data_IF_122926667342
#
_entry.id   IF_122926667342
#
_cell.length_a   1.000
_cell.length_b   1.000
_cell.length_c   1.000
_cell.angle_alpha   90.00
_cell.angle_beta   90.00
_cell.angle_gamma   90.00
#
_symmetry.space_group_name_H-M   'P 1'
#
loop_
_entity.id
_entity.type
_entity.pdbx_description
1 polymer ?
#
# COMPACT_ATOMS: atom_id res chain seq x y z
N UNK A 1 -11.19 2.62 11.02
CA UNK A 1 -10.52 3.48 10.28
C UNK A 1 -11.96 3.59 9.11
N UNK A 2 -12.59 4.43 9.34
CA UNK A 2 -13.54 4.29 8.08
C UNK A 2 -13.67 4.31 6.70
N UNK A 3 -12.94 3.61 5.81
CA UNK A 3 -13.31 3.56 4.39
C UNK A 3 -14.44 4.24 3.98
N UNK A 4 -14.81 4.95 3.48
CA UNK A 4 -16.09 6.24 2.73
C UNK A 4 -15.72 5.10 0.88
N UNK A 5 -16.77 4.26 0.62
CA UNK A 5 -16.84 3.91 -0.76
C UNK A 5 -17.82 4.36 -1.49
N UNK A 6 -17.41 4.86 -2.45
CA UNK A 6 -19.06 5.25 -3.39
C UNK A 6 -19.30 4.37 -4.58
N UNK A 7 -20.25 3.71 -4.24
CA UNK A 7 -20.86 2.72 -4.92
C UNK A 7 -21.57 2.80 -5.47
N UNK A 8 -21.87 2.57 -7.01
CA UNK A 8 -22.92 3.05 -8.30
C UNK A 8 -23.97 1.29 -8.36
N UNK A 9 -25.08 1.45 -8.60
CA UNK A 9 -26.25 0.74 -8.31
C UNK A 9 -25.43 -0.69 -8.97
N UNK A 10 -26.02 -1.77 -7.83
CA UNK A 10 -25.72 -2.63 -8.36
C UNK A 10 -24.35 -3.16 -7.72
N UNK A 11 -23.62 -2.97 -7.05
CA UNK A 11 -22.90 -3.25 -6.21
C UNK A 11 -22.66 -4.19 -5.01
N UNK A 12 -22.13 -5.48 -4.69
CA UNK A 12 -22.10 -5.94 -3.43
C UNK A 12 -21.23 -5.33 -2.78
N UNK A 13 -21.13 -5.09 -1.46
CA UNK A 13 -20.56 -4.42 -0.28
C UNK A 13 -20.61 -5.33 0.74
N UNK A 14 -19.06 -5.56 1.07
CA UNK A 14 -19.03 -6.39 2.19
C UNK A 14 -17.68 -5.38 3.04
N UNK A 15 -18.11 -4.63 4.26
CA UNK A 15 -17.41 -4.33 5.25
C UNK A 15 -16.99 -5.43 6.45
N UNK A 16 -15.86 -5.60 6.75
CA UNK A 16 -15.42 -6.27 7.79
C UNK A 16 -14.99 -5.67 8.72
N UNK A 17 -15.56 -4.88 9.30
CA UNK A 17 -14.91 -4.24 10.72
C UNK A 17 -15.38 -5.27 11.96
N UNK A 18 -13.96 -4.92 12.64
CA UNK A 18 -14.07 -5.93 14.43
C UNK A 18 -14.57 -4.97 14.82
N UNK A 19 -15.63 -5.12 16.15
CA UNK A 19 -16.49 -4.68 16.91
C UNK A 19 -17.73 -5.01 16.72
N UNK A 20 -18.34 -5.03 17.97
CA UNK A 20 -19.78 -5.08 18.06
C UNK A 20 -20.86 -3.99 17.11
N UNK A 21 -21.54 -4.61 16.24
CA UNK A 21 -22.86 -3.95 15.61
C UNK A 21 -23.50 -4.59 15.88
N UNK A 22 -25.15 -3.50 16.18
CA UNK A 22 -25.87 -4.01 16.12
C UNK A 22 -26.86 -5.16 14.54
N UNK A 23 -27.79 -5.86 14.58
CA UNK A 23 -27.73 -6.61 13.30
C UNK A 23 -28.81 -6.25 12.13
N UNK A 24 -29.11 -4.83 12.53
CA UNK A 24 -29.74 -3.96 11.33
C UNK A 24 -29.04 -3.58 10.38
N UNK A 25 -27.19 -3.44 10.40
CA UNK A 25 -26.40 -2.75 9.87
C UNK A 25 -25.73 -3.70 9.22
N UNK A 26 -26.11 -4.93 8.65
CA UNK A 26 -25.34 -5.62 7.98
C UNK A 26 -26.09 -5.89 6.45
N UNK A 27 -25.04 -5.26 5.21
CA UNK A 27 -24.89 -5.61 4.20
C UNK A 27 -26.46 -5.69 3.25
N UNK A 28 -26.32 -5.24 2.39
CA UNK A 28 -27.33 -5.42 1.07
C UNK A 28 -27.00 -6.40 0.11
N UNK A 29 -27.49 -7.50 -0.43
CA UNK A 29 -27.10 -8.03 -1.35
C UNK A 29 -27.62 -7.60 -2.49
N UNK A 30 -26.62 -7.02 -3.81
CA UNK A 30 -27.15 -6.78 -4.75
C UNK A 30 -27.13 -7.93 -5.83
N UNK A 31 -27.65 -8.65 -7.02
CA UNK A 31 -27.08 -9.08 -7.80
C UNK A 31 -26.72 -8.25 -8.64
N UNK A 32 -25.52 -9.20 -8.69
CA UNK A 32 -24.04 -8.44 -10.37
C UNK A 32 -24.75 -9.26 -11.48
N UNK A 33 -25.57 -8.37 -12.68
CA UNK A 33 -25.28 -8.55 -13.74
C UNK A 33 -24.32 -9.12 -14.29
N UNK A 34 -24.02 -10.15 -15.16
CA UNK A 34 -23.13 -10.69 -15.70
C UNK A 34 -22.43 -9.64 -16.71
N UNK A 35 -21.49 -8.80 -16.42
CA UNK A 35 -20.80 -8.22 -17.98
C UNK A 35 -20.20 -8.79 -18.64
N UNK A 36 -21.04 -8.63 -20.24
CA UNK A 36 -19.91 -9.59 -21.38
C UNK A 36 -18.75 -8.55 -20.96
N UNK A 37 -17.31 -9.41 -20.95
CA UNK A 37 -16.46 -8.78 -21.25
C UNK A 37 -15.69 -9.31 -22.44
N UNK A 38 -15.43 -7.87 -23.40
CA UNK A 38 -14.97 -8.24 -24.63
C UNK A 38 -13.62 -9.14 -24.31
N UNK A 39 -12.81 -9.58 -25.50
CA UNK A 39 -11.50 -10.22 -25.85
C UNK A 39 -10.79 -9.15 -25.22
N UNK A 40 -10.84 -7.95 -25.26
CA UNK A 40 -9.82 -7.18 -25.20
C UNK A 40 -9.97 -6.83 -23.24
N UNK A 41 -10.88 -6.81 -22.45
CA UNK A 41 -11.09 -6.81 -21.40
C UNK A 41 -10.23 -8.53 -20.57
N UNK A 42 -11.26 -9.13 -21.59
CA UNK A 42 -10.60 -10.61 -21.01
C UNK A 42 -9.00 -10.95 -20.89
N UNK A 43 -8.61 -10.06 -21.98
CA UNK A 43 -6.83 -9.77 -22.19
C UNK A 43 -6.52 -9.42 -21.04
N UNK A 44 -6.97 -8.29 -20.81
CA UNK A 44 -6.00 -7.57 -19.83
C UNK A 44 -6.33 -7.93 -18.36
N UNK A 45 -7.40 -8.85 -17.83
CA UNK A 45 -7.76 -9.73 -16.88
C UNK A 45 -6.96 -10.41 -16.50
N UNK A 46 -7.03 -11.68 -17.94
CA UNK A 46 -5.64 -12.46 -18.07
C UNK A 46 -4.53 -11.95 -17.49
N UNK A 47 -4.02 -10.88 -18.07
CA UNK A 47 -2.53 -10.38 -18.06
C UNK A 47 -2.58 -10.06 -16.37
N UNK A 48 -3.50 -9.87 -15.90
CA UNK A 48 -3.54 -9.52 -13.88
C UNK A 48 -3.39 -10.52 -13.51
N UNK A 49 -4.01 -11.88 -13.77
CA UNK A 49 -3.82 -12.82 -13.16
C UNK A 49 -2.64 -13.51 -12.28
N UNK A 50 -2.80 -13.81 -11.11
CA UNK A 50 -1.65 -14.77 -10.31
C UNK A 50 -1.93 -15.85 -10.18
N UNK A 51 -1.16 -16.42 -10.77
CA UNK A 51 -1.33 -18.60 -10.72
C UNK A 51 -0.72 -18.73 -9.61
N UNK A 52 0.36 -18.32 -9.37
CA UNK A 52 1.69 -18.57 -7.57
C UNK A 52 1.75 -17.38 -6.81
N UNK A 53 1.93 -18.07 -5.71
CA UNK A 53 2.26 -17.11 -4.50
C UNK A 53 3.23 -16.40 -4.38
N UNK A 54 3.01 -14.88 -4.26
CA UNK A 54 3.77 -14.02 -4.50
C UNK A 54 4.63 -14.06 -2.95
N UNK A 55 4.63 -14.91 -2.20
CA UNK A 55 5.86 -14.66 -1.42
C UNK A 55 6.76 -15.93 -1.07
N UNK A 56 5.65 -17.21 -1.72
CA UNK A 56 7.06 -18.55 -1.82
C UNK A 56 6.81 -19.37 -3.22
N UNK A 57 6.21 -18.88 -4.26
CA UNK A 57 6.45 -19.36 -5.58
C UNK A 57 5.39 -20.43 -5.82
N UNK A 58 5.06 -20.94 -4.69
CA UNK A 58 3.68 -22.14 -4.53
C UNK A 58 2.79 -21.89 -5.27
N UNK A 59 2.27 -22.79 -6.04
CA UNK A 59 1.20 -23.27 -7.31
C UNK A 59 -0.22 -23.63 -6.13
N UNK A 60 0.06 -24.07 -5.21
CA UNK A 60 -1.21 -24.56 -4.33
C UNK A 60 -2.67 -23.39 -3.72
N UNK A 61 -2.55 -22.34 -4.36
CA UNK A 61 -3.50 -21.11 -3.96
C UNK A 61 -5.18 -21.94 -3.94
N UNK A 62 -5.68 -21.49 -3.06
CA UNK A 62 -7.20 -22.41 -3.07
C UNK A 62 -7.97 -20.60 -2.53
N UNK A 63 -9.03 -20.33 -3.03
CA UNK A 63 -9.92 -19.11 -3.42
C UNK A 63 -10.78 -19.17 -1.82
N UNK A 64 -10.43 -18.42 -1.03
CA UNK A 64 -10.85 -18.12 0.22
C UNK A 64 -12.34 -17.22 0.00
N UNK A 65 -12.05 -16.10 -0.71
CA UNK A 65 -13.30 -15.09 -0.72
C UNK A 65 -13.66 -14.55 -2.29
N UNK A 66 -14.49 -14.58 -2.91
CA UNK A 66 -15.02 -13.82 -3.93
C UNK A 66 -15.82 -12.54 -3.47
N UNK A 67 -15.26 -11.42 -4.12
CA UNK A 67 -16.53 -10.35 -3.65
C UNK A 67 -17.10 -9.84 -5.63
N UNK A 68 -16.44 -10.62 -6.20
CA UNK A 68 -16.87 -9.97 -7.46
C UNK A 68 -15.66 -9.15 -8.20
N UNK A 69 -16.59 -8.62 -9.57
CA UNK A 69 -16.05 -7.75 -10.02
C UNK A 69 -16.16 -6.43 -9.52
N UNK A 70 -15.01 -5.57 -9.11
CA UNK A 70 -14.54 -4.28 -8.37
C UNK A 70 -14.12 -3.08 -9.42
N UNK A 71 -14.35 -1.94 -9.38
CA UNK A 71 -13.26 -0.60 -9.50
C UNK A 71 -12.36 -0.55 -8.57
N UNK A 72 -11.17 -0.02 -9.14
CA UNK A 72 -10.25 0.49 -7.99
C UNK A 72 -10.56 0.97 -7.39
N UNK A 73 -10.27 0.86 -5.81
CA UNK A 73 -10.67 1.96 -5.06
C UNK A 73 -9.76 3.43 -4.47
N UNK A 74 -10.12 4.32 -5.09
CA UNK A 74 -10.30 6.03 -4.71
C UNK A 74 -9.76 6.45 -6.40
N UNK A 75 -10.25 5.46 -7.53
CA UNK A 75 -10.33 5.76 -8.70
C UNK A 75 -11.79 6.72 -9.25
N UNK A 76 -11.68 7.71 -8.43
CA UNK A 76 -13.17 8.15 -8.92
C UNK A 76 -13.61 9.05 -9.84
N UNK A 77 -14.61 8.69 -10.25
CA UNK A 77 -15.17 9.08 -11.47
C UNK A 77 -15.64 10.47 -11.62
N UNK A 78 -14.92 11.32 -12.76
CA UNK A 78 -15.21 13.00 -12.91
C UNK A 78 -16.81 13.12 -13.40
N UNK A 79 -17.48 11.84 -14.39
CA UNK A 79 -18.61 12.13 -14.63
C UNK A 79 -19.37 10.54 -14.49
N UNK A 80 -21.02 11.04 -14.08
CA UNK A 80 -22.03 10.17 -13.71
C UNK A 80 -21.99 8.74 -14.85
N UNK A 81 -21.68 8.57 -16.13
CA UNK A 81 -21.78 7.76 -16.62
C UNK A 81 -20.71 7.37 -17.44
N UNK A 82 -19.47 7.96 -16.73
CA UNK A 82 -17.92 7.19 -16.82
C UNK A 82 -17.53 6.02 -16.50
N UNK A 83 -17.35 5.43 -17.92
CA UNK A 83 -16.88 3.86 -17.31
C UNK A 83 -15.32 3.80 -16.77
N UNK A 84 -15.85 2.73 -16.03
CA UNK A 84 -14.26 2.46 -15.32
C UNK A 84 -13.76 0.81 -15.47
N UNK A 85 -12.71 0.88 -15.33
CA UNK A 85 -11.86 -0.49 -15.17
C UNK A 85 -12.60 -1.75 -14.08
N UNK A 86 -13.26 -3.00 -14.61
CA UNK A 86 -13.61 -3.38 -13.10
C UNK A 86 -12.62 -5.28 -13.52
N UNK A 87 -12.48 -4.79 -11.83
CA UNK A 87 -11.18 -6.25 -11.77
C UNK A 87 -11.69 -6.87 -10.63
N UNK A 88 -11.35 -8.66 -10.40
CA UNK A 88 -11.60 -9.50 -9.80
C UNK A 88 -11.34 -8.65 -8.10
N UNK A 89 -11.86 -9.38 -7.46
CA UNK A 89 -11.56 -8.45 -5.95
C UNK A 89 -12.17 -10.19 -5.33
N UNK A 90 -11.16 -10.85 -5.09
CA UNK A 90 -10.75 -12.37 -4.45
C UNK A 90 -9.87 -12.70 -3.86
N UNK A 91 -9.79 -13.36 -2.90
CA UNK A 91 -8.39 -13.67 -2.20
C UNK A 91 -8.29 -15.08 -2.14
N UNK A 92 -6.81 -15.84 -2.40
CA UNK A 92 -6.42 -16.74 -2.80
C UNK A 92 -5.56 -16.74 -1.55
N UNK A 93 -5.50 -18.16 -0.29
CA UNK A 93 -4.79 -18.72 0.83
C UNK A 93 -3.73 -19.32 -0.15
N UNK A 94 -2.65 -19.47 0.29
CA UNK A 94 -1.31 -20.44 -0.15
C UNK A 94 -1.08 -21.50 1.22
N UNK A 95 -1.69 -22.87 0.11
CA UNK A 95 -1.28 -24.10 1.29
C UNK A 95 -0.02 -24.38 1.43
N UNK A 96 1.23 -23.99 1.04
CA UNK A 96 2.62 -24.47 0.92
C UNK A 96 3.01 -23.08 2.64
N UNK A 97 2.61 -21.81 2.75
CA UNK A 97 3.31 -21.05 3.45
C UNK A 97 2.21 -20.10 4.05
N UNK A 98 0.88 -20.53 3.76
CA UNK A 98 -0.51 -19.81 4.39
C UNK A 98 0.05 -18.16 4.13
N UNK A 99 0.39 -17.52 2.97
CA UNK A 99 0.03 -16.85 2.50
C UNK A 99 -1.32 -16.58 1.70
N UNK A 100 -1.85 -14.87 2.29
CA UNK A 100 -2.86 -14.65 1.64
C UNK A 100 -2.67 -13.76 0.78
N UNK A 101 -3.21 -14.09 -0.35
CA UNK A 101 -3.27 -12.56 -1.44
C UNK A 101 -4.50 -12.57 -2.57
N UNK A 102 -4.44 -11.29 -3.25
CA UNK A 102 -5.67 -10.85 -4.14
C UNK A 102 -5.13 -12.06 -5.22
N UNK A 103 -6.02 -12.39 -5.91
CA UNK A 103 -5.88 -12.99 -7.15
C UNK A 103 -5.59 -12.77 -8.33
N UNK A 104 -5.74 -11.26 -7.93
CA UNK A 104 -4.94 -10.36 -9.24
C UNK A 104 -3.99 -9.49 -8.97
N UNK A 105 -3.24 -9.12 -9.69
CA UNK A 105 -2.16 -7.63 -9.38
C UNK A 105 -2.53 -6.77 -10.02
N UNK A 106 -2.91 -5.63 -9.87
CA UNK A 106 -3.20 -4.37 -11.05
C UNK A 106 -1.42 -3.61 -10.99
N UNK A 107 -1.61 -3.23 -12.95
CA UNK A 107 -0.55 -2.35 -12.84
C UNK A 107 -0.02 -1.43 -11.45
N UNK A 108 0.48 -1.39 -10.77
CA UNK A 108 1.21 -0.36 -9.51
C UNK A 108 1.46 0.85 -10.16
N UNK A 109 1.21 1.46 -11.90
CA UNK A 109 1.55 2.97 -11.58
C UNK A 109 -0.22 3.30 -12.09
N UNK A 110 -1.23 2.43 -12.59
CA UNK A 110 -2.37 3.07 -12.51
C UNK A 110 -3.14 3.25 -11.19
N UNK A 111 -2.65 2.38 -10.32
CA UNK A 111 -3.19 2.78 -9.20
C UNK A 111 -2.63 4.06 -8.12
N UNK A 112 -1.30 3.91 -8.31
CA UNK A 112 -0.36 4.99 -7.24
C UNK A 112 0.32 6.32 -8.07
N UNK A 113 0.49 6.01 -9.16
CA UNK A 113 0.88 7.65 -10.05
C UNK A 113 0.84 8.75 -9.65
N UNK A 114 -0.70 8.82 -9.07
CA UNK A 114 -1.83 10.16 -8.73
C UNK A 114 -2.27 9.23 -7.58
N UNK A 115 -2.44 9.63 -6.49
CA UNK A 115 -2.92 9.13 -5.60
C UNK A 115 -3.44 9.95 -4.87
N UNK A 116 -5.19 10.21 -4.14
CA UNK A 116 -5.65 11.05 -3.60
C UNK A 116 -6.24 11.23 -2.03
N UNK A 117 -5.92 9.79 -1.89
CA UNK A 117 -5.04 9.81 0.23
C UNK A 117 -4.13 10.45 0.89
N UNK A 118 -4.39 11.45 1.38
CA UNK A 118 -3.38 12.05 2.14
C UNK A 118 -3.14 11.59 3.83
N UNK A 119 -2.28 10.92 3.77
CA UNK A 119 -2.41 10.56 5.15
C UNK A 119 -2.08 11.47 6.54
N UNK A 120 -1.58 12.36 6.62
CA UNK A 120 -1.62 13.52 7.55
C UNK A 120 -3.30 14.57 7.43
N UNK A 121 -4.17 13.84 6.62
CA UNK A 121 -5.75 14.60 7.35
C UNK A 121 -6.24 13.50 8.08
N UNK A 122 -5.64 12.37 8.26
CA UNK A 122 -6.14 11.68 9.68
C UNK A 122 -5.19 12.29 10.90
N UNK A 123 -5.95 12.94 11.92
CA UNK A 123 -5.39 13.39 13.21
C UNK A 123 -4.57 12.23 14.20
N UNK A 124 -5.62 10.69 14.26
CA UNK A 124 -4.81 9.12 14.66
C UNK A 124 -3.59 8.82 13.97
N UNK A 125 -3.80 8.88 12.76
CA UNK A 125 -2.29 8.88 12.07
C UNK A 125 -0.98 9.91 12.23
N UNK A 126 -1.33 10.80 12.40
CA UNK A 126 -0.13 12.10 12.24
C UNK A 126 0.00 11.40 14.22
N UNK A 127 -0.73 11.10 14.97
CA UNK A 127 -0.01 11.33 16.50
C UNK A 127 0.63 9.22 16.58
N UNK A 128 0.00 8.50 16.05
CA UNK A 128 0.51 7.43 15.37
C UNK A 128 1.83 7.22 15.24
N UNK A 129 2.21 7.94 14.57
CA UNK A 129 3.54 8.17 14.05
C UNK A 129 4.52 9.05 14.35
N UNK A 130 4.23 10.09 15.40
CA UNK A 130 4.66 10.88 16.24
C UNK A 130 5.49 9.97 17.56
N UNK A 131 4.35 9.01 18.00
CA UNK A 131 4.67 8.01 18.98
C UNK A 131 5.16 7.03 18.63
N UNK A 132 5.45 6.48 17.28
CA UNK A 132 6.35 5.72 16.66
C UNK A 132 7.74 5.93 16.57
N UNK A 133 7.80 7.22 16.30
CA UNK A 133 9.31 7.86 16.03
C UNK A 133 9.93 8.11 17.46
N UNK A 134 9.68 8.41 18.35
CA UNK A 134 9.84 8.56 19.59
C UNK A 134 10.48 7.40 20.27
N UNK A 135 9.52 6.21 19.96
CA UNK A 135 10.00 4.79 20.05
C UNK A 135 11.16 3.95 19.37
N UNK A 136 11.12 4.30 18.33
CA UNK A 136 12.51 4.22 17.27
C UNK A 136 13.58 4.99 17.50
N UNK A 137 13.53 6.08 17.81
CA UNK A 137 14.78 7.05 18.43
C UNK A 137 15.14 6.58 19.61
N UNK A 138 14.84 6.19 20.37
CA UNK A 138 15.07 5.45 22.16
C UNK A 138 15.44 4.23 21.94
N UNK A 139 14.57 3.42 20.76
CA UNK A 139 15.34 1.91 20.63
C UNK A 139 16.12 1.34 19.77
N UNK A 140 16.20 2.44 18.95
CA UNK A 140 17.84 1.96 17.99
C UNK A 140 18.25 3.41 18.41
N UNK A 141 18.70 3.92 19.30
CA UNK A 141 19.91 4.95 20.10
C UNK A 141 19.97 5.96 18.63
N UNK A 142 19.18 6.33 17.59
CA UNK A 142 19.04 7.09 16.53
C UNK A 142 19.70 8.44 17.03
N UNK A 143 20.26 9.07 15.77
CA UNK A 143 21.20 10.01 16.53
C UNK A 143 21.21 11.56 15.07
N UNK A 144 20.27 12.11 15.47
CA UNK A 144 19.82 13.49 14.35
C UNK A 144 20.62 13.96 13.36
N UNK A 145 22.07 13.76 13.98
CA UNK A 145 23.50 14.43 12.92
C UNK A 145 23.36 12.94 12.05
N UNK A 146 23.72 12.18 12.29
CA UNK A 146 24.16 11.08 11.77
C UNK A 146 23.33 9.90 11.06
N UNK A 147 22.20 9.75 11.61
CA UNK A 147 21.38 8.74 11.18
C UNK A 147 20.81 8.91 10.11
N UNK A 148 20.31 7.82 9.33
CA UNK A 148 20.06 7.62 7.57
C UNK A 148 18.92 6.98 7.66
N UNK A 149 17.33 7.77 7.65
CA UNK A 149 16.40 7.48 7.42
C UNK A 149 15.28 7.00 6.27
N UNK A 150 14.81 6.12 6.08
CA UNK A 150 14.22 6.16 4.37
C UNK A 150 12.56 5.66 5.07
N UNK A 151 11.45 6.12 4.43
CA UNK A 151 10.49 5.99 4.14
C UNK A 151 9.94 5.49 2.79
N UNK A 152 9.06 4.06 3.14
CA UNK A 152 8.93 3.49 1.57
C UNK A 152 7.65 3.87 1.52
N UNK A 153 7.21 4.19 0.32
CA UNK A 153 5.49 4.84 0.33
C UNK A 153 5.57 5.75 1.58
N UNK A 154 6.20 6.73 1.62
CA UNK A 154 5.90 8.27 2.08
C UNK A 154 5.01 8.85 2.16
N UNK A 155 3.59 8.51 1.11
CA UNK A 155 3.02 9.50 0.90
C UNK A 155 3.49 11.22 0.74
N UNK A 156 2.53 11.87 2.19
CA UNK A 156 2.92 13.21 2.21
C UNK A 156 4.24 13.48 3.07
N UNK A 157 4.72 12.67 3.14
CA UNK A 157 5.96 12.59 4.18
C UNK A 157 5.44 12.68 5.84
N UNK A 158 3.94 12.46 6.15
CA UNK A 158 3.56 12.12 7.36
C UNK A 158 4.54 11.29 8.41
N UNK A 159 5.11 10.45 7.90
CA UNK A 159 6.12 9.45 8.82
C UNK A 159 7.29 9.62 9.34
N UNK A 160 7.35 10.67 8.31
CA UNK A 160 9.34 11.45 8.63
C UNK A 160 8.86 12.70 9.09
N UNK A 161 7.74 13.40 8.95
CA UNK A 161 7.62 14.28 9.97
C UNK A 161 8.15 14.81 10.90
N UNK A 162 7.50 13.79 11.98
CA UNK A 162 8.46 13.89 13.59
C UNK A 162 9.99 13.98 13.98
N UNK A 163 10.27 12.86 12.83
CA UNK A 163 11.70 13.35 12.57
C UNK A 163 12.55 14.09 12.18
N UNK A 164 12.06 14.93 10.98
CA UNK A 164 12.19 16.27 11.04
C UNK A 164 12.12 17.59 11.94
N UNK A 165 11.22 17.22 13.04
CA UNK A 165 10.91 18.32 13.53
C UNK A 165 11.82 18.11 14.75
N UNK A 166 12.47 16.73 15.04
CA UNK A 166 13.73 16.69 15.91
C UNK A 166 14.64 16.94 15.20
N UNK A 167 15.17 17.46 14.29
CA UNK A 167 16.64 17.96 13.77
C UNK A 167 17.24 16.79 12.80
N UNK A 168 16.65 15.29 12.62
CA UNK A 168 17.06 14.94 12.18
C UNK A 168 17.40 15.37 10.33
N UNK A 169 18.90 15.03 10.17
CA UNK A 169 19.34 16.00 9.06
C UNK A 169 19.30 15.24 7.49
N UNK A 170 19.19 13.64 7.74
CA UNK A 170 19.00 12.72 6.78
C UNK A 170 17.95 11.94 6.73
N UNK A 171 17.03 12.25 5.75
CA UNK A 171 15.53 11.93 5.80
C UNK A 171 15.37 11.44 4.15
N UNK A 172 14.57 10.67 4.00
CA UNK A 172 14.27 10.57 2.46
C UNK A 172 12.81 9.71 2.49
N UNK A 173 11.99 10.25 1.79
CA UNK A 173 10.90 9.38 1.45
C UNK A 173 11.37 8.82 0.16
N UNK A 174 10.28 8.00 -0.04
CA UNK A 174 10.30 7.15 -1.43
C UNK A 174 8.78 7.16 -1.98
N UNK A 175 8.11 7.82 -2.70
CA UNK A 175 6.81 7.82 -2.65
C UNK A 175 6.38 8.02 -4.64
N UNK A 176 5.72 6.87 -5.53
CA UNK A 176 5.64 6.94 -6.40
C UNK A 176 4.44 7.90 -7.07
N UNK A 177 3.64 8.12 -6.17
CA UNK A 177 2.62 8.95 -6.68
C UNK A 177 2.78 11.11 -6.42
N UNK A 178 2.80 11.23 -7.69
CA UNK A 178 3.81 12.35 -8.37
C UNK A 178 3.46 13.43 -7.24
N UNK A 179 1.57 13.75 -7.31
CA UNK A 179 1.39 14.84 -5.85
C UNK A 179 1.62 14.55 -4.47
N UNK A 180 1.82 13.58 -4.23
CA UNK A 180 2.43 13.52 -2.79
C UNK A 180 3.65 13.63 -2.91
N UNK A 181 4.47 13.05 -3.11
CA UNK A 181 5.60 13.43 -3.30
C UNK A 181 6.08 15.04 -3.04
N UNK A 182 5.69 15.66 -4.73
CA UNK A 182 5.32 17.13 -4.49
C UNK A 182 5.21 17.92 -3.22
N UNK A 183 4.33 17.25 -2.78
CA UNK A 183 3.64 17.69 -1.18
C UNK A 183 4.44 17.89 -0.36
N UNK A 184 5.18 16.57 -0.11
CA UNK A 184 5.85 15.88 0.92
C UNK A 184 7.10 17.04 0.42
N UNK A 185 8.01 17.42 -0.63
CA UNK A 185 8.56 18.09 -0.93
C UNK A 185 8.92 19.66 -0.46
N UNK A 186 7.21 20.07 -0.74
CA UNK A 186 6.91 21.03 -0.40
C UNK A 186 7.38 21.58 1.28
N UNK A 187 6.48 20.18 1.64
CA UNK A 187 6.76 20.38 3.81
C UNK A 187 8.00 20.32 3.65
N UNK A 188 9.09 20.67 3.09
CA UNK A 188 10.81 20.12 3.23
C UNK A 188 11.06 18.80 3.42
N UNK A 189 10.58 17.62 3.44
CA UNK A 189 10.60 16.33 3.86
C UNK A 189 11.20 15.77 1.84
N UNK A 190 12.11 15.23 1.91
CA UNK A 190 13.14 15.42 1.14
C UNK A 190 12.32 13.68 0.64
N UNK A 191 11.83 13.49 -1.08
CA UNK A 191 11.00 12.48 -1.08
C UNK A 191 11.14 12.46 -2.78
N UNK A 192 11.99 10.90 -3.04
CA UNK A 192 12.35 10.60 -4.67
C UNK A 192 10.73 9.91 -5.08
N UNK A 193 10.72 10.48 -6.29
CA UNK A 193 9.04 10.48 -6.70
C UNK A 193 9.39 9.26 -7.66
N UNK A 194 9.23 7.60 -7.17
CA UNK A 194 9.33 6.53 -7.79
C UNK A 194 8.65 5.26 -7.00
N UNK A 195 8.81 3.95 -7.76
CA UNK A 195 8.70 3.19 -7.18
C UNK A 195 10.14 2.43 -6.17
N UNK A 196 9.93 1.81 -5.13
CA UNK A 196 11.26 1.45 -4.71
C UNK A 196 11.33 -0.23 -5.49
N UNK A 197 12.29 -0.12 -6.46
CA UNK A 197 12.32 -1.41 -7.39
C UNK A 197 14.22 -0.93 -7.90
N UNK A 198 14.45 -2.24 -8.40
CA UNK A 198 16.14 -2.69 -8.59
C UNK A 198 16.18 -1.43 -9.50
N UNK A 199 15.96 -0.84 -10.71
CA UNK A 199 16.04 0.13 -11.66
C UNK A 199 16.39 1.10 -11.03
N UNK A 200 15.79 2.15 -9.77
CA UNK A 200 15.91 2.83 -8.96
C UNK A 200 16.80 2.65 -7.91
N UNK A 201 17.64 1.85 -7.32
CA UNK A 201 18.47 1.72 -6.32
C UNK A 201 19.77 2.49 -6.72
N UNK A 202 20.10 2.69 -7.44
CA UNK A 202 21.93 3.34 -7.97
C UNK A 202 21.19 4.68 -7.30
N UNK A 203 19.88 5.30 -7.53
CA UNK A 203 19.79 6.94 -7.36
C UNK A 203 19.25 6.85 -6.14
N UNK A 204 19.13 6.05 -4.73
CA UNK A 204 18.43 5.92 -3.33
C UNK A 204 20.72 6.08 -2.89
N UNK A 205 20.56 6.57 -1.83
CA UNK A 205 21.48 6.90 -0.81
C UNK A 205 21.33 5.34 -0.11
N UNK A 206 22.62 4.72 -0.14
CA UNK A 206 22.61 3.36 0.86
C UNK A 206 23.00 3.42 2.63
N UNK A 207 23.25 2.38 3.04
CA UNK A 207 23.37 2.60 4.59
C UNK A 207 22.20 3.02 5.23
N UNK A 208 21.31 3.12 5.07
CA UNK A 208 19.49 3.45 6.24
C UNK A 208 20.35 2.59 7.47
N UNK A 209 20.03 3.39 8.40
CA UNK A 209 19.81 2.76 10.02
C UNK A 209 18.03 2.78 10.61
N UNK A 210 17.48 3.24 9.17
CA UNK A 210 16.42 2.94 9.97
C UNK A 210 15.29 2.50 8.11
N UNK A 211 14.91 1.70 8.28
CA UNK A 211 13.68 2.13 6.80
C UNK A 211 12.35 1.44 7.49
N UNK A 212 11.41 2.30 7.33
CA UNK A 212 9.84 2.40 7.56
C UNK A 212 9.20 1.90 5.93
N UNK A 213 8.18 1.05 6.34
CA UNK A 213 7.45 0.56 5.10
C UNK A 213 6.18 0.08 6.08
N UNK A 214 5.02 1.42 6.42
CA UNK A 214 4.28 1.68 6.63
C UNK A 214 3.12 1.10 5.87
N UNK A 215 2.36 0.32 5.69
CA UNK A 215 0.48 0.15 4.85
C UNK A 215 0.87 0.13 3.60
N UNK A 216 2.35 -0.16 2.80
CA UNK A 216 3.15 -0.51 1.74
C UNK A 216 3.60 -2.15 1.12
N UNK A 217 4.51 -2.48 2.02
CA UNK A 217 4.88 -3.97 1.68
C UNK A 217 3.40 -4.97 1.29
N UNK A 218 2.40 -5.15 1.51
CA UNK A 218 1.06 -5.74 1.35
C UNK A 218 0.34 -5.55 0.37
N UNK A 219 1.03 -4.27 -0.27
CA UNK A 219 0.31 -3.85 -1.53
C UNK A 219 1.47 -4.10 -2.99
N UNK A 220 2.43 -4.12 -2.29
CA UNK A 220 3.51 -4.47 -3.88
C UNK A 220 2.81 -6.17 -4.41
N UNK A 221 3.13 -6.29 -5.56
CA UNK A 221 3.30 -7.46 -6.36
C UNK A 221 4.28 -8.24 -6.29
N UNK A 222 5.30 -7.73 -6.30
CA UNK A 222 6.98 -7.89 -6.13
C UNK A 222 7.30 -8.15 -4.82
N UNK A 223 6.82 -8.60 -3.69
CA UNK A 223 6.81 -9.09 -2.30
C UNK A 223 8.63 -8.99 -2.58
N UNK A 224 8.96 -10.46 -3.05
CA UNK A 224 10.44 -10.54 -2.77
C UNK A 224 11.22 -9.29 -3.41
N UNK A 225 11.29 -8.64 -4.69
CA UNK A 225 12.01 -7.74 -4.82
C UNK A 225 12.19 -6.44 -3.94
N UNK A 226 10.74 -6.29 -3.94
CA UNK A 226 10.68 -5.24 -2.49
C UNK A 226 11.69 -5.14 -1.45
N UNK A 227 11.27 -6.56 -0.43
CA UNK A 227 12.52 -6.53 0.44
C UNK A 227 14.30 -6.91 0.56
N UNK A 228 14.70 -7.59 -1.17
CA UNK A 228 15.60 -7.46 -1.69
C UNK A 228 16.23 -5.97 -1.44
N UNK A 229 14.96 -5.18 -1.86
CA UNK A 229 15.85 -3.45 -2.37
C UNK A 229 15.62 -2.67 -1.23
N UNK A 230 14.72 -3.21 0.05
CA UNK A 230 14.75 -2.42 1.02
C UNK A 230 16.32 -3.49 1.86
N UNK A 231 16.60 -4.08 1.87
CA UNK A 231 17.56 -4.61 2.88
C UNK A 231 19.27 -4.35 1.70
N UNK A 232 19.11 -4.08 0.47
CA UNK A 232 20.20 -3.35 -0.21
C UNK A 232 20.42 -1.46 0.23
N UNK A 233 19.19 -1.64 0.57
CA UNK A 233 19.47 0.27 1.51
C UNK A 233 19.97 0.28 2.72
N UNK A 234 19.45 -0.64 3.27
CA UNK A 234 19.99 -0.51 4.89
C UNK A 234 21.20 -1.43 5.10
N UNK A 235 22.32 -0.12 6.28
CA UNK A 235 23.49 -0.29 7.02
C UNK A 235 23.56 -1.92 7.36
N UNK A 236 24.50 -2.18 7.81
CA UNK A 236 24.92 -3.60 8.28
C UNK A 236 24.01 -3.94 9.97
N UNK A 237 24.22 -2.85 10.35
CA UNK A 237 23.14 -2.99 11.59
C UNK A 237 22.01 -1.69 11.52
N UNK A 238 21.71 -1.25 10.44
CA UNK A 238 20.28 -1.20 10.15
C UNK A 238 19.18 -1.62 10.26
N UNK A 239 17.67 -1.41 10.58
CA UNK A 239 16.50 -1.94 10.65
C UNK A 239 15.57 -1.28 10.29
N UNK A 240 14.62 -2.60 9.81
CA UNK A 240 13.58 -2.45 8.64
C UNK A 240 12.45 -2.94 9.71
N UNK A 241 11.30 -1.76 9.40
CA UNK A 241 10.38 -2.01 10.29
C UNK A 241 9.23 -1.48 8.98
N UNK A 242 8.47 -3.21 9.08
CA UNK A 242 6.74 -2.89 8.29
C UNK A 242 6.02 -3.13 9.11
N UNK A 243 4.49 -2.42 8.75
CA UNK A 243 3.64 -2.40 9.42
C UNK A 243 2.57 -2.72 8.21
N UNK A 244 1.73 -3.82 8.59
CA UNK A 244 0.90 -4.09 7.49
C UNK A 244 -0.61 -4.61 8.51
N UNK A 245 -1.93 -4.81 7.53
CA UNK A 245 -2.75 -5.07 8.03
C UNK A 245 -2.14 -6.90 8.72
N UNK A 246 -3.24 -7.51 9.46
CA UNK A 246 -3.20 -8.66 10.24
C UNK A 246 -4.04 -9.02 10.22
N UNK A 247 -4.24 -10.72 9.49
CA UNK A 247 -5.35 -11.19 9.07
C UNK A 247 -5.39 -12.28 10.37
N UNK A 248 -6.43 -11.62 11.19
CA UNK A 248 -6.98 -13.13 12.16
C UNK A 248 -8.30 -13.15 12.44
#
# INVERSE_FOLDING_TARGET
>A
VAHTMVFTKDTTFLNLVRGEREHENYGVTHTIKHVLVNEDEKNLLLSCYKFDCRSCGGIKLKRVISLGYQPLANNLLNKKDAKCELYPLEMNYCEDCHNCQLSVAVDPKKMFSNYLYTTSTSTPMIKHFDDAAKKYIKKLKLNPKKSYIIDVGSNDGVALKPFKDLKFKNILGIEPAKNLAKLSNKNKIKTFNGFLERNNLSKIKKNADLILASNVFAHSDKLKEMAECMFKLLSKNGTLIIEVQYLL
#
